data_IF_294879117303
#
_entry.id   IF_294879117303
#
_cell.length_a   1.000
_cell.length_b   1.000
_cell.length_c   1.000
_cell.angle_alpha   90.00
_cell.angle_beta   90.00
_cell.angle_gamma   90.00
#
_symmetry.space_group_name_H-M   'P 1'
#
loop_
_entity.id
_entity.type
_entity.pdbx_description
1 polymer ?
#
# COMPACT_ATOMS: atom_id res chain seq x y z
N UNK A 1 -19.65 18.23 22.83
CA UNK A 1 -17.94 18.54 22.80
C UNK A 1 -17.39 17.65 24.57
N UNK A 2 -17.61 18.22 25.40
CA UNK A 2 -17.57 18.12 27.03
C UNK A 2 -17.48 16.55 26.95
N UNK A 3 -18.20 15.92 26.47
CA UNK A 3 -18.59 14.72 26.92
C UNK A 3 -17.48 13.82 25.96
N UNK A 4 -16.92 13.92 24.99
CA UNK A 4 -15.59 13.15 23.79
C UNK A 4 -16.88 12.00 23.01
N UNK A 5 -18.50 12.44 23.03
CA UNK A 5 -18.99 11.51 22.34
C UNK A 5 -20.03 12.05 21.24
N UNK A 6 -20.00 11.07 20.00
CA UNK A 6 -20.47 11.40 19.20
C UNK A 6 -21.70 10.50 19.15
N UNK A 7 -22.98 11.64 18.99
CA UNK A 7 -24.37 11.17 19.11
C UNK A 7 -24.85 12.19 17.52
N UNK A 8 -26.11 10.46 17.25
CA UNK A 8 -26.92 11.08 16.00
C UNK A 8 -27.75 12.00 16.99
N UNK A 9 -28.22 13.19 16.20
CA UNK A 9 -29.35 13.97 16.51
C UNK A 9 -30.47 13.45 15.75
N UNK A 10 -31.72 13.45 16.52
CA UNK A 10 -32.77 12.97 16.84
C UNK A 10 -32.64 11.20 16.59
N UNK A 11 -33.76 10.36 15.47
CA UNK A 11 -33.32 8.98 15.49
C UNK A 11 -32.45 8.90 14.75
N UNK A 12 -31.25 8.03 14.87
CA UNK A 12 -30.23 7.49 14.03
C UNK A 12 -30.87 6.44 12.80
N UNK A 13 -31.51 6.17 12.71
CA UNK A 13 -32.12 5.14 11.57
C UNK A 13 -32.80 5.88 10.77
N UNK A 14 -33.46 6.92 10.94
CA UNK A 14 -34.19 7.90 9.91
C UNK A 14 -32.68 8.80 9.19
N UNK A 15 -31.96 9.39 10.47
CA UNK A 15 -30.81 10.27 9.66
C UNK A 15 -30.33 9.58 9.16
N UNK A 16 -29.63 8.08 9.07
CA UNK A 16 -28.81 7.19 7.84
C UNK A 16 -29.33 7.09 6.82
N UNK A 17 -30.79 6.90 6.96
CA UNK A 17 -32.13 6.97 5.79
C UNK A 17 -31.62 7.70 4.92
N UNK A 18 -32.13 9.43 5.73
CA UNK A 18 -31.93 10.70 4.58
C UNK A 18 -30.68 11.02 3.97
N UNK A 19 -29.32 10.66 4.52
CA UNK A 19 -28.16 10.43 3.95
C UNK A 19 -27.07 9.56 4.27
N UNK A 20 -27.16 8.17 3.46
CA UNK A 20 -26.29 7.06 3.75
C UNK A 20 -24.70 7.51 4.01
N UNK A 21 -24.33 8.42 3.77
CA UNK A 21 -22.33 9.07 3.69
C UNK A 21 -22.28 9.67 5.39
N UNK A 22 -23.69 9.66 6.18
CA UNK A 22 -23.36 10.35 7.42
C UNK A 22 -22.67 8.40 8.37
N UNK A 23 -22.95 7.57 7.44
CA UNK A 23 -22.46 6.33 8.30
C UNK A 23 -20.28 6.30 8.37
N UNK A 24 -20.20 6.84 7.22
CA UNK A 24 -19.12 6.86 6.82
C UNK A 24 -18.46 8.08 7.65
N UNK A 25 -18.88 9.33 7.69
CA UNK A 25 -18.83 10.19 8.05
C UNK A 25 -18.53 10.02 9.84
N UNK A 26 -19.52 9.32 10.57
CA UNK A 26 -19.49 8.91 11.93
C UNK A 26 -18.20 8.43 12.53
N UNK A 27 -17.61 7.17 11.88
CA UNK A 27 -16.65 6.58 11.98
C UNK A 27 -15.25 7.61 11.66
N UNK A 28 -14.96 8.35 10.98
CA UNK A 28 -14.47 9.18 10.36
C UNK A 28 -14.34 10.79 11.30
N UNK A 29 -15.34 10.90 11.93
CA UNK A 29 -15.48 11.90 13.22
C UNK A 29 -15.29 11.34 14.39
N UNK A 30 -15.55 9.96 14.58
CA UNK A 30 -15.31 9.30 15.87
C UNK A 30 -13.37 9.08 16.15
N UNK A 31 -12.55 8.97 14.84
CA UNK A 31 -11.51 8.65 14.96
C UNK A 31 -10.53 10.39 14.54
N UNK A 32 -10.73 10.92 13.83
CA UNK A 32 -10.27 12.12 13.81
C UNK A 32 -10.56 13.34 14.87
N UNK A 33 -11.56 13.21 15.84
CA UNK A 33 -11.84 13.97 16.94
C UNK A 33 -11.56 13.08 18.44
N UNK A 34 -10.99 12.05 18.04
CA UNK A 34 -10.79 10.77 19.18
C UNK A 34 -11.67 10.60 20.07
N UNK A 35 -13.36 10.66 19.75
CA UNK A 35 -14.37 10.89 20.35
C UNK A 35 -15.20 8.90 20.05
N UNK A 36 -15.58 9.05 21.21
CA UNK A 36 -16.12 7.17 21.05
C UNK A 36 -17.56 7.78 20.33
N UNK A 37 -18.45 6.81 19.45
CA UNK A 37 -19.42 6.46 18.98
C UNK A 37 -20.55 6.39 20.44
N UNK A 38 -21.95 6.77 20.61
CA UNK A 38 -23.04 6.39 21.62
C UNK A 38 -22.87 5.07 21.06
N UNK A 39 -23.93 4.30 21.95
CA UNK A 39 -24.19 3.11 21.73
C UNK A 39 -25.34 2.59 20.49
N UNK A 40 -26.53 3.34 20.77
CA UNK A 40 -27.33 3.51 20.04
C UNK A 40 -27.08 4.21 18.48
N UNK A 41 -26.24 4.92 18.19
CA UNK A 41 -25.67 5.53 16.98
C UNK A 41 -25.05 4.53 16.67
N UNK A 42 -24.02 3.75 17.23
CA UNK A 42 -23.04 2.66 16.98
C UNK A 42 -24.42 1.22 16.05
N UNK A 43 -24.82 1.22 16.83
CA UNK A 43 -25.85 0.05 16.55
C UNK A 43 -26.70 0.15 15.50
N UNK A 44 -26.93 1.59 15.20
CA UNK A 44 -27.35 2.39 13.79
C UNK A 44 -26.88 2.19 12.91
N UNK A 45 -25.33 2.38 12.88
CA UNK A 45 -24.59 2.22 12.00
C UNK A 45 -24.57 0.80 11.19
N UNK A 46 -24.41 -0.09 12.10
CA UNK A 46 -24.51 -1.46 12.27
C UNK A 46 -25.71 -1.94 11.34
N UNK A 47 -27.19 -1.80 11.34
CA UNK A 47 -27.83 -2.12 11.25
C UNK A 47 -28.11 -1.35 9.28
N UNK A 48 -27.45 0.10 9.50
CA UNK A 48 -27.87 0.14 8.09
C UNK A 48 -26.25 0.82 7.21
N UNK A 49 -25.17 -0.39 7.66
CA UNK A 49 -24.27 -0.64 6.97
C UNK A 49 -24.75 -0.70 5.42
N UNK A 50 -25.94 -1.50 4.86
CA UNK A 50 -26.15 -1.78 3.48
C UNK A 50 -26.99 -0.71 2.83
N UNK A 51 -27.05 0.51 3.52
CA UNK A 51 -27.36 1.69 2.96
C UNK A 51 -26.46 2.26 2.36
N UNK A 52 -24.93 1.99 2.20
CA UNK A 52 -23.49 2.80 1.74
C UNK A 52 -23.93 2.62 0.30
N UNK A 53 -23.68 0.96 -0.02
CA UNK A 53 -24.14 0.58 -1.29
C UNK A 53 -25.13 1.76 -2.50
N UNK A 54 -25.97 2.76 -1.74
CA UNK A 54 -26.70 3.90 -2.88
C UNK A 54 -25.61 4.86 -2.83
N UNK A 55 -24.66 5.21 -2.17
CA UNK A 55 -23.51 6.50 -2.15
C UNK A 55 -22.74 6.34 -3.42
N UNK A 56 -22.49 7.52 -3.88
CA UNK A 56 -21.68 7.38 -4.98
C UNK A 56 -19.71 6.98 -4.96
N UNK A 57 -19.38 6.19 -4.98
CA UNK A 57 -18.00 5.96 -4.88
C UNK A 57 -16.92 6.46 -4.14
N UNK A 58 -16.86 7.71 -5.32
CA UNK A 58 -15.97 8.87 -4.77
C UNK A 58 -16.26 9.71 -3.77
N UNK A 59 -17.46 9.57 -3.17
CA UNK A 59 -17.88 10.15 -1.82
C UNK A 59 -17.49 9.57 -0.72
N UNK A 60 -17.39 7.77 -1.19
CA UNK A 60 -17.28 7.17 -0.01
C UNK A 60 -15.65 7.35 0.32
N UNK A 61 -15.14 7.52 -1.20
CA UNK A 61 -13.43 7.40 -1.05
C UNK A 61 -12.88 8.39 -0.59
N UNK A 62 -13.91 9.54 -0.37
CA UNK A 62 -13.55 11.17 0.25
C UNK A 62 -13.30 10.92 1.68
N UNK A 63 -14.25 10.23 2.36
CA UNK A 63 -14.21 9.53 3.85
C UNK A 63 -13.45 8.72 4.29
N UNK A 64 -13.45 7.71 2.98
CA UNK A 64 -12.33 6.71 3.60
C UNK A 64 -10.87 7.26 3.24
N UNK A 65 -10.42 8.15 2.35
CA UNK A 65 -9.32 9.01 2.07
C UNK A 65 -8.55 9.71 4.01
N UNK A 66 -9.86 10.74 4.51
CA UNK A 66 -9.58 11.58 5.58
C UNK A 66 -9.66 10.16 7.18
N UNK A 67 -9.99 9.10 6.67
CA UNK A 67 -9.89 7.95 7.89
C UNK A 67 -8.51 7.40 7.85
N UNK A 68 -8.20 7.22 6.61
CA UNK A 68 -6.61 6.71 6.32
C UNK A 68 -5.70 7.90 6.95
N UNK A 69 -5.83 8.81 6.27
CA UNK A 69 -5.10 10.05 6.58
C UNK A 69 -4.35 10.87 8.15
N UNK A 70 -5.96 10.34 9.09
CA UNK A 70 -6.11 10.64 10.19
C UNK A 70 -5.01 9.79 10.84
N UNK A 71 -4.52 10.16 12.15
CA UNK A 71 -3.61 9.52 13.10
C UNK A 71 -4.25 8.29 13.55
N UNK A 72 -5.74 8.58 14.02
CA UNK A 72 -6.82 7.26 14.31
C UNK A 72 -7.06 6.07 13.21
N UNK A 73 -6.59 6.32 11.66
CA UNK A 73 -6.14 5.34 10.58
C UNK A 73 -7.03 3.64 11.33
N UNK A 74 -5.55 2.91 11.94
CA UNK A 74 -5.99 2.16 12.71
C UNK A 74 -7.55 1.85 13.06
N UNK A 75 -7.94 2.53 13.92
CA UNK A 75 -8.86 2.72 14.77
C UNK A 75 -10.13 3.07 13.53
N UNK A 76 -10.03 3.68 12.70
CA UNK A 76 -10.82 4.10 11.78
C UNK A 76 -11.29 2.75 10.87
N UNK A 77 -10.52 1.82 9.94
CA UNK A 77 -10.19 0.36 9.40
C UNK A 77 -11.17 -0.51 10.69
N UNK A 78 -10.75 -0.60 11.39
CA UNK A 78 -11.65 -1.90 12.77
C UNK A 78 -12.89 -1.35 12.51
N UNK A 79 -12.75 0.11 12.94
CA UNK A 79 -14.75 0.28 13.27
C UNK A 79 -15.31 0.06 11.84
N UNK A 80 -14.90 -0.07 10.37
CA UNK A 80 -15.10 0.17 9.30
C UNK A 80 -15.21 -1.30 9.11
N UNK A 81 -14.66 -2.49 9.92
CA UNK A 81 -15.02 -3.70 9.64
C UNK A 81 -16.09 -4.21 10.88
N UNK A 82 -15.83 -3.65 12.11
CA UNK A 82 -16.56 -4.14 12.76
C UNK A 82 -18.43 -3.40 12.64
N UNK A 83 -18.51 -2.49 12.33
CA UNK A 83 -19.74 -2.39 11.83
C UNK A 83 -20.47 -2.38 10.27
N UNK A 84 -20.04 -3.49 9.87
CA UNK A 84 -19.77 -3.58 8.29
C UNK A 84 -20.13 -2.77 6.90
N UNK A 85 -19.25 -1.31 7.27
CA UNK A 85 -19.02 -0.36 5.75
C UNK A 85 -18.23 -0.99 5.23
N UNK A 86 -16.97 -1.84 5.94
CA UNK A 86 -16.21 -2.19 5.12
C UNK A 86 -16.82 -3.31 3.94
N UNK A 87 -17.83 -4.29 4.20
CA UNK A 87 -18.24 -4.62 3.11
C UNK A 87 -18.95 -4.12 2.09
N UNK A 88 -18.80 -2.56 1.92
CA UNK A 88 -19.28 -1.93 0.67
C UNK A 88 -18.27 -1.76 0.22
N UNK A 89 -17.43 -0.85 1.06
CA UNK A 89 -15.98 -0.21 1.01
C UNK A 89 -15.15 -0.87 -0.09
N UNK A 90 -14.12 -1.98 0.92
CA UNK A 90 -13.47 -2.91 0.33
C UNK A 90 -13.52 -4.34 0.76
N UNK A 91 -14.49 -4.93 0.73
CA UNK A 91 -14.93 -6.44 0.66
C UNK A 91 -14.10 -7.17 0.65
N UNK A 92 -12.87 -7.49 -0.28
CA UNK A 92 -11.57 -8.01 -0.15
C UNK A 92 -10.97 -8.17 1.10
N UNK A 93 -10.95 -6.71 2.37
CA UNK A 93 -10.29 -7.15 3.53
C UNK A 93 -11.02 -7.82 4.25
N UNK A 94 -12.35 -8.53 4.11
CA UNK A 94 -12.18 -9.43 5.08
C UNK A 94 -11.80 -10.92 5.11
N UNK A 95 -11.53 -10.96 3.10
CA UNK A 95 -10.73 -12.12 3.11
C UNK A 95 -9.06 -12.35 4.42
N UNK A 96 -8.62 -11.10 4.69
CA UNK A 96 -7.72 -11.14 5.09
C UNK A 96 -7.73 -11.66 6.61
N UNK A 97 -8.51 -11.26 7.37
CA UNK A 97 -9.39 -11.59 8.60
C UNK A 97 -9.34 -13.37 8.63
N UNK A 98 -8.56 -13.66 9.72
CA UNK A 98 -8.25 -15.36 9.51
C UNK A 98 -7.18 -15.76 8.76
N UNK A 99 -7.30 -15.44 7.88
CA UNK A 99 -5.25 -15.41 6.51
C UNK A 99 -4.56 -15.99 7.52
N UNK A 100 -4.47 -17.10 7.95
CA UNK A 100 -2.71 -17.43 8.99
C UNK A 100 -1.95 -17.50 7.90
N UNK A 101 -0.67 -16.56 8.82
CA UNK A 101 0.60 -16.37 7.91
C UNK A 101 1.43 -17.71 8.90
N UNK A 102 2.92 -17.88 8.20
CA UNK A 102 3.61 -18.64 9.33
C UNK A 102 4.00 -18.06 10.28
N UNK A 103 3.98 -18.58 11.55
CA UNK A 103 4.41 -17.92 13.08
C UNK A 103 5.80 -17.49 13.12
N UNK A 104 6.92 -18.38 12.09
CA UNK A 104 8.18 -18.00 12.45
C UNK A 104 8.67 -16.05 11.80
N UNK A 105 7.37 -15.79 11.08
CA UNK A 105 7.58 -14.53 9.87
C UNK A 105 6.53 -13.55 10.53
N UNK A 106 5.65 -14.17 10.72
CA UNK A 106 4.66 -13.44 11.39
C UNK A 106 4.05 -13.69 12.83
N UNK A 107 4.33 -13.44 13.77
CA UNK A 107 4.16 -13.79 14.76
C UNK A 107 2.90 -12.94 15.61
N UNK A 108 2.39 -11.77 14.69
CA UNK A 108 1.62 -11.13 15.10
C UNK A 108 0.45 -11.71 15.25
N UNK A 109 0.20 -13.00 14.00
CA UNK A 109 -1.14 -13.32 13.66
C UNK A 109 -1.63 -13.27 12.24
N UNK A 110 -3.07 -13.05 11.78
CA UNK A 110 -3.26 -13.39 10.62
C UNK A 110 -3.06 -12.30 9.83
N UNK A 111 -3.35 -12.07 8.71
CA UNK A 111 -3.26 -10.91 7.48
C UNK A 111 -3.81 -9.52 8.02
N UNK A 112 -4.68 -9.69 8.62
CA UNK A 112 -5.53 -8.44 9.09
C UNK A 112 -4.98 -7.59 9.93
N UNK A 113 -4.65 -8.21 11.39
CA UNK A 113 -4.11 -7.98 12.20
C UNK A 113 -2.47 -7.09 11.80
N UNK A 114 -1.70 -8.16 11.06
CA UNK A 114 -0.34 -7.52 10.66
C UNK A 114 -0.89 -6.39 10.07
N UNK A 115 -1.53 -6.20 8.54
CA UNK A 115 -2.12 -4.40 8.23
C UNK A 115 -2.66 -3.63 8.86
N UNK A 116 -3.15 -4.13 10.42
CA UNK A 116 -3.58 -2.87 11.17
C UNK A 116 -2.24 -2.66 12.18
N UNK A 117 -1.17 -3.10 12.51
CA UNK A 117 -0.39 -3.14 12.70
C UNK A 117 0.45 -2.16 12.51
N UNK A 118 0.76 -2.07 10.85
CA UNK A 118 1.35 -1.47 10.13
C UNK A 118 0.50 0.02 10.32
N UNK A 119 -0.64 -0.02 9.89
CA UNK A 119 -1.37 1.25 9.77
C UNK A 119 -1.34 1.90 11.47
N UNK A 120 -1.34 1.49 12.69
CA UNK A 120 -1.08 1.81 13.61
C UNK A 120 0.86 2.52 13.79
N UNK A 121 1.63 1.54 13.39
CA UNK A 121 2.92 1.93 13.05
C UNK A 121 3.00 3.76 12.13
N UNK A 122 2.02 3.55 11.05
CA UNK A 122 2.79 4.68 10.21
C UNK A 122 2.71 5.84 9.99
N UNK A 123 3.55 6.82 10.18
CA UNK A 123 3.48 8.22 10.68
C UNK A 123 3.95 8.51 11.87
N UNK A 124 4.10 7.38 12.84
CA UNK A 124 4.32 7.91 14.02
C UNK A 124 5.63 8.68 14.23
N UNK A 125 6.22 8.44 13.66
CA UNK A 125 7.99 8.87 13.71
C UNK A 125 8.26 10.29 13.23
N UNK A 126 6.73 10.74 12.79
CA UNK A 126 6.77 12.26 12.54
C UNK A 126 6.45 12.55 11.00
N UNK A 127 7.10 11.48 10.40
CA UNK A 127 7.03 11.63 8.79
C UNK A 127 5.53 11.50 8.07
N UNK A 128 5.46 12.77 7.27
CA UNK A 128 4.02 12.87 6.23
C UNK A 128 3.96 11.22 5.62
N UNK A 129 2.49 11.30 6.10
CA UNK A 129 1.94 9.98 5.18
C UNK A 129 1.67 10.38 3.95
N UNK A 130 1.48 10.51 2.81
CA UNK A 130 1.22 10.15 1.72
C UNK A 130 -0.54 9.34 1.19
N UNK A 131 -1.14 9.65 0.47
CA UNK A 131 -2.44 8.71 0.18
C UNK A 131 -2.41 7.58 -0.03
N UNK A 132 -1.16 7.83 -1.11
CA UNK A 132 -0.74 6.34 -1.58
C UNK A 132 0.21 5.44 -0.57
N UNK A 133 0.91 5.98 0.14
CA UNK A 133 1.47 5.03 1.09
C UNK A 133 0.28 4.29 2.06
N UNK A 134 -0.59 4.87 2.54
CA UNK A 134 -1.49 4.81 3.12
C UNK A 134 -2.52 3.35 2.67
N UNK A 135 -2.67 3.60 1.50
CA UNK A 135 -3.76 2.78 0.77
C UNK A 135 -2.48 1.32 0.34
N UNK A 136 -1.28 1.78 0.01
CA UNK A 136 -0.50 0.63 -0.03
C UNK A 136 -0.49 0.03 1.04
N UNK A 137 -0.36 0.58 1.84
CA UNK A 137 -0.38 -0.59 3.80
C UNK A 137 -1.40 -1.52 3.78
N UNK A 138 -2.67 -0.60 3.52
CA UNK A 138 -3.72 -0.95 3.55
C UNK A 138 -3.95 -2.43 3.06
N UNK A 139 -3.55 -2.33 1.42
CA UNK A 139 -3.78 -3.31 0.36
C UNK A 139 -2.18 -4.13 0.08
N UNK A 140 -1.19 -4.31 0.48
CA UNK A 140 -0.39 -4.81 0.24
C UNK A 140 -0.11 -6.26 0.22
N UNK A 141 -0.94 -7.07 1.04
CA UNK A 141 -1.28 -8.43 1.30
C UNK A 141 -2.59 -9.01 0.84
N UNK A 142 -2.86 -7.79 -0.11
CA UNK A 142 -4.77 -8.20 -0.02
C UNK A 142 -5.00 -9.30 -0.79
N UNK A 143 -3.85 -9.60 -1.71
CA UNK A 143 -3.41 -11.00 -2.86
C UNK A 143 -2.61 -12.23 -1.82
N UNK A 144 -2.93 -12.30 -0.76
CA UNK A 144 -3.23 -13.36 0.14
C UNK A 144 -4.03 -14.40 0.84
N UNK A 145 -5.14 -14.04 0.88
CA UNK A 145 -5.94 -15.26 0.99
C UNK A 145 -6.52 -15.76 -0.36
N UNK A 146 -6.59 -15.52 -1.57
CA UNK A 146 -6.90 -16.32 -2.92
C UNK A 146 -5.50 -17.14 -3.44
N UNK A 147 -4.28 -16.62 -2.61
CA UNK A 147 -2.64 -17.29 -3.07
C UNK A 147 -2.64 -18.13 -1.91
N UNK A 148 -3.34 -18.32 -0.78
CA UNK A 148 -2.58 -19.03 0.12
C UNK A 148 -2.60 -20.52 -0.36
N UNK A 149 -1.58 -21.12 0.13
CA UNK A 149 -1.75 -22.79 -0.14
C UNK A 149 -0.73 -23.15 1.18
N UNK A 150 -1.01 -24.53 1.65
CA UNK A 150 -0.65 -25.58 2.51
C UNK A 150 -0.17 -26.43 1.90
N UNK A 151 0.97 -27.12 2.18
CA UNK A 151 1.89 -28.38 1.60
C UNK A 151 1.44 -29.22 2.55
N UNK A 152 1.60 -30.23 2.26
CA UNK A 152 1.45 -31.59 2.53
C UNK A 152 2.03 -31.44 4.13
N UNK A 153 3.55 -30.89 4.43
CA UNK A 153 4.17 -30.66 5.68
C UNK A 153 3.19 -29.66 6.66
N UNK A 154 2.35 -29.06 6.48
CA UNK A 154 1.39 -27.87 6.76
C UNK A 154 2.04 -26.76 6.81
N UNK A 155 2.98 -26.59 5.84
CA UNK A 155 3.93 -24.91 5.61
C UNK A 155 2.97 -24.08 5.01
N UNK A 156 2.81 -23.06 5.41
CA UNK A 156 1.94 -21.99 4.38
C UNK A 156 2.63 -21.28 3.57
N UNK A 157 2.02 -21.29 2.49
CA UNK A 157 2.77 -20.15 1.00
C UNK A 157 1.72 -19.43 0.64
N UNK A 158 2.60 -18.07 -0.04
CA UNK A 158 1.61 -17.16 -1.02
C UNK A 158 1.72 -16.90 -2.03
N UNK A 159 2.39 -17.69 -2.74
CA UNK A 159 3.52 -17.51 -4.09
C UNK A 159 2.24 -16.95 -5.01
N UNK A 160 3.04 -15.71 -5.30
CA UNK A 160 2.07 -14.46 -6.61
C UNK A 160 1.40 -14.16 -5.89
N UNK A 161 1.33 -13.59 -4.66
CA UNK A 161 0.51 -12.98 -3.90
C UNK A 161 0.51 -11.09 -3.96
N UNK A 162 1.81 -10.77 -4.67
CA UNK A 162 2.42 -9.56 -4.94
C UNK A 162 1.48 -9.25 -6.03
N UNK A 163 1.70 -9.89 -7.61
CA UNK A 163 0.97 -9.63 -8.68
C UNK A 163 -0.76 -9.85 -8.20
N UNK A 164 -1.38 -11.17 -8.05
CA UNK A 164 -2.22 -11.17 -7.47
C UNK A 164 -3.09 -9.65 -7.00
N UNK A 165 -2.51 -9.44 -5.40
CA UNK A 165 -2.65 -8.32 -4.70
C UNK A 165 -2.68 -6.85 -5.76
N UNK A 166 -1.58 -7.18 -6.72
CA UNK A 166 -1.45 -5.20 -7.51
C UNK A 166 -2.39 -5.64 -8.54
N UNK A 167 -3.35 -6.65 -8.92
CA UNK A 167 -4.51 -6.73 -9.63
C UNK A 167 -5.35 -6.47 -8.64
N UNK A 168 -5.73 -7.16 -7.60
CA UNK A 168 -7.07 -6.58 -7.00
C UNK A 168 -7.40 -5.13 -6.80
N UNK A 169 -6.15 -4.52 -5.99
CA UNK A 169 -5.60 -3.11 -5.85
C UNK A 169 -6.13 -2.26 -6.89
N UNK A 170 -6.07 -2.76 -8.43
CA UNK A 170 -6.56 -1.95 -8.92
C UNK A 170 -7.79 -2.19 -9.24
N UNK A 171 -8.44 -3.41 -9.09
CA UNK A 171 -9.69 -3.50 -9.23
C UNK A 171 -10.92 -3.00 -7.56
N UNK A 172 -10.06 -2.68 -6.90
CA UNK A 172 -10.34 -1.54 -5.88
C UNK A 172 -10.51 0.16 -5.71
N UNK A 173 -9.55 0.31 -6.56
CA UNK A 173 -9.40 1.58 -6.38
C UNK A 173 -9.80 1.55 -7.95
N UNK A 174 -9.79 1.17 -8.39
CA UNK A 174 -11.10 1.75 -9.81
C UNK A 174 -12.57 1.86 -9.76
N UNK A 175 -12.61 0.75 -8.80
CA UNK A 175 -14.42 0.91 -7.94
C UNK A 175 -14.50 1.71 -7.12
N UNK A 176 -13.22 2.37 -6.47
CA UNK A 176 -13.77 3.32 -5.63
C UNK A 176 -13.17 4.72 -6.60
N UNK A 177 -13.02 5.06 -7.98
CA UNK A 177 -12.80 6.37 -8.94
C UNK A 177 -11.95 7.12 -8.37
N UNK A 178 -10.61 6.40 -8.03
CA UNK A 178 -9.21 6.79 -7.60
C UNK A 178 -8.48 7.40 -9.10
N UNK A 179 -7.76 8.22 -9.11
CA UNK A 179 -7.04 8.81 -10.44
C UNK A 179 -5.96 7.48 -10.97
N UNK A 180 -5.44 7.53 -12.15
CA UNK A 180 -4.60 6.58 -12.82
C UNK A 180 -3.19 6.91 -12.30
N UNK A 181 -2.92 7.82 -11.59
CA UNK A 181 -1.43 8.14 -10.96
C UNK A 181 -1.50 7.17 -9.64
N UNK A 182 -2.72 7.67 -8.53
CA UNK A 182 -2.95 6.86 -7.36
C UNK A 182 -3.02 5.20 -7.65
N UNK A 183 -3.69 5.13 -8.75
CA UNK A 183 -3.78 3.56 -8.64
C UNK A 183 -2.15 2.99 -9.36
N UNK A 184 -1.89 3.87 -10.11
CA UNK A 184 -0.30 3.21 -10.62
C UNK A 184 0.24 3.04 -9.45
N UNK A 185 0.59 4.26 -8.42
CA UNK A 185 1.48 4.29 -7.43
C UNK A 185 1.30 2.84 -6.64
N UNK A 186 -0.01 2.68 -6.07
CA UNK A 186 -0.28 1.84 -5.21
C UNK A 186 -0.26 0.49 -6.09
N UNK A 187 -0.74 -0.01 -7.20
CA UNK A 187 -0.27 -1.04 -7.64
C UNK A 187 1.11 -1.40 -7.89
N UNK A 188 2.24 -0.40 -8.05
CA UNK A 188 3.72 -0.21 -8.27
C UNK A 188 4.36 -1.19 -6.40
N UNK A 189 3.86 -0.63 -6.01
CA UNK A 189 3.85 -0.86 -4.02
C UNK A 189 3.42 -2.16 -3.83
N UNK A 190 2.00 -2.72 -4.53
CA UNK A 190 1.52 -3.88 -3.93
C UNK A 190 2.39 -5.13 -4.81
N UNK A 191 2.85 -4.63 -6.04
CA UNK A 191 3.62 -5.75 -7.23
C UNK A 191 4.89 -5.71 -6.36
N UNK A 192 5.52 -4.56 -5.67
CA UNK A 192 7.38 -4.99 -5.57
C UNK A 192 7.94 -4.58 -4.16
N UNK A 193 6.89 -4.96 -3.02
CA UNK A 193 7.02 -4.71 -2.12
C UNK A 193 7.55 -6.36 -1.51
N UNK A 194 7.70 -7.35 -1.99
CA UNK A 194 8.73 -8.32 -1.85
C UNK A 194 9.80 -8.37 -2.46
N UNK A 195 9.84 -7.20 -3.39
CA UNK A 195 11.32 -7.07 -4.12
C UNK A 195 12.82 -7.05 -2.74
N UNK A 196 12.63 -6.28 -1.86
CA UNK A 196 13.28 -5.94 -0.85
C UNK A 196 13.48 -7.02 -0.60
N UNK A 197 13.07 -8.46 0.11
CA UNK A 197 14.06 -9.65 0.31
C UNK A 197 15.30 -9.86 -0.40
N UNK A 198 15.34 -10.16 -2.10
CA UNK A 198 16.41 -10.00 -2.38
C UNK A 198 17.48 -8.46 -2.80
N UNK A 199 17.43 -7.64 -2.39
CA UNK A 199 18.06 -6.34 -2.70
C UNK A 199 19.31 -6.57 -2.60
N UNK A 200 19.50 -7.14 -1.31
CA UNK A 200 21.57 -7.73 -1.15
C UNK A 200 22.12 -8.18 -2.34
N UNK A 201 21.39 -9.27 -3.05
CA UNK A 201 21.74 -9.93 -4.00
C UNK A 201 21.38 -9.37 -5.58
N UNK A 202 21.22 -8.13 -5.81
CA UNK A 202 20.91 -7.47 -6.52
C UNK A 202 22.29 -7.21 -6.58
N UNK A 203 22.10 -7.20 -8.03
CA UNK A 203 23.60 -6.59 -8.87
C UNK A 203 23.41 -4.62 -9.07
N UNK A 204 24.69 -3.88 -9.09
CA UNK A 204 24.50 -2.78 -8.59
C UNK A 204 23.34 -2.00 -9.78
N UNK A 205 23.43 -2.03 -10.65
CA UNK A 205 22.55 -1.39 -11.80
C UNK A 205 21.30 -1.80 -11.50
N UNK A 206 20.96 -2.90 -11.03
CA UNK A 206 19.47 -2.98 -10.85
C UNK A 206 19.24 -2.71 -9.52
N UNK A 207 20.20 -2.56 -8.59
CA UNK A 207 19.52 -1.73 -7.25
C UNK A 207 19.25 -0.38 -7.17
N UNK A 208 20.39 0.51 -8.53
CA UNK A 208 19.90 1.79 -8.89
C UNK A 208 18.95 1.69 -9.31
N UNK A 209 18.40 1.23 -10.58
CA UNK A 209 17.62 1.12 -10.98
C UNK A 209 15.86 1.06 -10.20
N UNK A 210 16.06 0.39 -9.39
CA UNK A 210 15.05 -0.07 -8.14
C UNK A 210 14.95 1.31 -7.47
N UNK A 211 15.84 1.24 -6.78
CA UNK A 211 15.92 2.85 -6.02
C UNK A 211 15.97 3.93 -7.11
N UNK A 212 15.51 4.51 -7.96
CA UNK A 212 15.39 5.54 -9.19
C UNK A 212 13.48 5.21 -9.54
N UNK A 213 12.77 4.58 -8.95
CA UNK A 213 11.54 3.92 -9.25
C UNK A 213 10.69 5.24 -9.14
N UNK A 214 9.82 5.91 -9.51
CA UNK A 214 8.96 6.65 -8.93
C UNK A 214 8.21 5.87 -7.74
N UNK A 215 7.86 7.13 -6.89
CA UNK A 215 7.52 7.18 -5.08
C UNK A 215 8.27 5.90 -4.55
N UNK A 216 9.31 5.65 -4.84
CA UNK A 216 10.51 4.88 -4.58
C UNK A 216 10.61 5.04 -2.65
N UNK A 217 10.60 6.51 -2.39
CA UNK A 217 10.59 6.84 -0.61
C UNK A 217 9.12 6.06 0.22
N UNK A 218 7.96 6.26 -0.29
CA UNK A 218 6.73 5.07 -0.09
C UNK A 218 7.05 3.74 -0.42
N UNK A 219 7.92 3.02 -1.01
CA UNK A 219 7.78 1.57 -1.43
C UNK A 219 8.66 1.24 0.07
N UNK A 220 10.11 2.08 0.44
CA UNK A 220 11.06 1.89 1.26
C UNK A 220 10.24 2.01 2.54
N UNK A 221 9.21 3.17 2.84
CA UNK A 221 8.66 2.97 4.14
C UNK A 221 7.21 1.89 4.28
N UNK A 222 6.92 1.60 2.98
CA UNK A 222 5.84 0.14 3.22
C UNK A 222 7.00 -1.12 3.46
N UNK A 223 8.00 -1.42 3.32
CA UNK A 223 8.97 -2.02 3.27
C UNK A 223 9.24 -2.01 5.09
N UNK A 224 9.83 -0.75 5.63
CA UNK A 224 10.28 -0.69 6.92
C UNK A 224 8.86 -1.03 7.70
N UNK A 225 7.59 -0.48 7.56
CA UNK A 225 6.90 -0.55 8.14
C UNK A 225 6.29 -2.57 8.60
N UNK A 226 6.60 -3.41 7.28
CA UNK A 226 6.25 -4.34 7.02
C UNK A 226 7.18 -5.21 8.13
N UNK A 227 8.68 -5.04 8.02
CA UNK A 227 9.60 -5.28 8.56
C UNK A 227 9.29 -4.95 10.36
N UNK A 228 9.05 -4.22 10.89
CA UNK A 228 8.70 -3.79 12.54
C UNK A 228 7.06 -4.40 12.71
N UNK A 229 6.39 -4.38 11.72
CA UNK A 229 5.23 -4.82 12.13
C UNK A 229 4.77 -6.67 12.05
N UNK A 230 6.36 -7.51 11.62
CA UNK A 230 6.28 -8.65 11.75
C UNK A 230 7.74 -9.22 12.56
N UNK A 231 8.57 -9.69 11.77
CA UNK A 231 10.03 -10.45 12.41
C UNK A 231 11.54 -8.95 13.38
N UNK A 232 10.58 -7.83 12.80
CA UNK A 232 11.33 -7.30 12.75
C UNK A 232 13.07 -6.73 12.44
N UNK A 233 13.07 -7.86 11.36
CA UNK A 233 14.65 -7.88 10.26
C UNK A 233 14.84 -6.64 9.76
N UNK A 234 15.58 -5.80 9.89
CA UNK A 234 15.92 -4.75 9.16
C UNK A 234 16.84 -4.01 8.36
N UNK A 235 17.92 -5.75 8.47
CA UNK A 235 19.11 -5.39 7.22
C UNK A 235 18.79 -5.17 5.92
N UNK A 236 17.87 -5.69 5.70
CA UNK A 236 17.43 -5.25 3.41
C UNK A 236 17.02 -3.68 3.52
N UNK A 237 16.48 -3.68 4.27
CA UNK A 237 16.03 -1.91 5.19
C UNK A 237 17.20 -0.89 4.93
N UNK A 238 18.41 -1.38 5.91
CA UNK A 238 19.20 -0.57 6.13
C UNK A 238 20.20 -0.87 5.10
N UNK A 239 20.38 -1.88 4.35
CA UNK A 239 21.19 -2.12 3.33
C UNK A 239 20.87 -0.82 2.01
N UNK A 240 19.59 -0.81 2.13
CA UNK A 240 19.23 0.39 1.07
C UNK A 240 19.15 1.44 1.19
N UNK A 241 18.95 2.16 2.70
CA UNK A 241 19.11 3.49 3.25
C UNK A 241 20.76 3.94 2.64
N UNK A 242 22.14 2.58 3.97
CA UNK A 242 23.15 2.69 2.71
C UNK A 242 23.58 3.14 1.81
N UNK A 243 22.76 2.58 0.71
CA UNK A 243 23.14 2.61 -0.83
C UNK A 243 22.70 3.82 -1.27
N UNK A 244 21.26 4.35 -1.03
CA UNK A 244 21.00 5.42 -0.84
C UNK A 244 21.65 6.70 -0.97
N UNK A 245 22.08 6.67 0.84
CA UNK A 245 23.16 7.58 1.02
C UNK A 245 23.96 8.17 0.28
N UNK A 246 25.20 6.78 0.19
CA UNK A 246 26.05 6.71 -1.20
C UNK A 246 25.83 7.18 -2.29
N UNK A 247 24.35 7.85 -2.92
CA UNK A 247 24.64 8.40 -4.06
C UNK A 247 23.61 9.99 -3.76
N UNK A 248 23.57 10.12 -2.25
CA UNK A 248 22.88 11.58 -2.13
C UNK A 248 23.35 13.18 -3.45
N UNK A 249 25.07 12.64 -3.21
CA UNK A 249 25.42 13.84 -3.95
C UNK A 249 25.64 13.05 -5.77
N UNK A 250 25.18 12.10 -5.81
CA UNK A 250 25.13 11.92 -7.59
C UNK A 250 24.02 11.56 -8.25
N UNK A 251 23.71 11.42 -9.40
CA UNK A 251 21.91 10.73 -9.84
C UNK A 251 22.13 9.18 -9.27
N UNK A 252 20.88 8.61 -8.77
CA UNK A 252 21.05 7.38 -8.85
C UNK A 252 21.05 6.44 -10.58
N UNK A 253 20.40 7.27 -11.50
CA UNK A 253 20.43 6.55 -12.52
C UNK A 253 20.94 8.20 -13.82
N UNK A 254 22.40 8.25 -13.73
CA UNK A 254 23.02 9.39 -14.60
C UNK A 254 22.62 9.37 -16.08
N UNK A 255 22.47 10.13 -17.00
CA UNK A 255 22.18 10.57 -18.62
C UNK A 255 22.75 9.42 -19.06
N UNK A 256 22.10 8.64 -20.08
CA UNK A 256 23.28 7.70 -20.69
C UNK A 256 24.44 7.92 -21.63
N UNK A 257 25.35 7.75 -21.35
CA UNK A 257 26.96 7.60 -22.62
C UNK A 257 26.68 7.56 -23.65
N UNK A 258 25.40 6.74 -23.69
CA UNK A 258 25.23 6.35 -25.64
C UNK A 258 23.83 6.66 -25.62
N UNK A 259 23.38 7.29 -26.20
CA UNK A 259 22.01 7.41 -27.07
C UNK A 259 21.60 6.66 -28.90
N UNK A 260 20.36 6.69 -28.73
CA UNK A 260 20.45 5.77 -30.08
C UNK A 260 20.82 6.87 -31.28
N UNK A 261 20.88 8.02 -31.37
CA UNK A 261 21.48 8.94 -31.97
C UNK A 261 23.20 8.10 -32.39
N UNK A 262 24.31 8.22 -31.46
CA UNK A 262 24.68 7.41 -31.54
C UNK A 262 25.08 6.40 -32.05
N UNK A 263 24.37 5.61 -31.90
CA UNK A 263 23.80 3.66 -32.50
C UNK A 263 23.48 4.31 -34.26
N UNK A 264 22.85 5.69 -34.35
CA UNK A 264 22.82 5.61 -36.19
C UNK A 264 24.17 6.34 -36.63
N UNK A 265 24.76 6.88 -35.97
CA UNK A 265 25.83 7.63 -36.50
C UNK A 265 26.77 6.61 -36.68
N UNK A 266 27.03 5.58 -35.96
CA UNK A 266 27.91 4.42 -36.42
C UNK A 266 27.62 3.41 -37.59
N UNK A 267 26.18 4.03 -37.92
CA UNK A 267 25.65 3.11 -39.12
C UNK A 267 24.93 2.30 -39.01
N UNK A 268 24.35 1.87 -37.80
CA UNK A 268 23.01 0.44 -37.24
C UNK A 268 22.08 1.36 -37.72
N UNK A 269 21.14 0.38 -38.18
CA UNK A 269 19.40 0.43 -38.60
C UNK A 269 18.96 0.82 -37.35
N UNK A 270 17.67 1.63 -37.31
CA UNK A 270 16.84 1.58 -36.21
C UNK A 270 15.82 0.20 -36.24
N UNK A 271 15.73 -0.32 -35.11
CA UNK A 271 15.23 -1.60 -34.84
C UNK A 271 14.53 -1.85 -33.37
N UNK A 272 14.27 -2.66 -33.12
CA UNK A 272 13.65 -3.31 -31.92
C UNK A 272 15.33 -3.70 -31.09
N UNK A 273 16.22 -3.93 -31.68
CA UNK A 273 17.47 -4.54 -31.07
C UNK A 273 18.14 -2.80 -30.41
N UNK A 274 17.41 -1.60 -30.71
CA UNK A 274 18.26 -0.69 -30.79
C UNK A 274 18.20 -0.47 -28.56
N UNK A 275 16.78 -0.71 -28.10
CA UNK A 275 16.23 -0.80 -26.99
C UNK A 275 17.00 -1.87 -26.06
N UNK A 276 17.18 -2.95 -26.71
CA UNK A 276 18.43 -4.23 -26.56
C UNK A 276 19.52 -3.52 -26.12
N UNK A 277 20.43 -2.96 -27.01
CA UNK A 277 21.99 -2.53 -26.88
C UNK A 277 22.26 -1.09 -25.76
N UNK A 278 21.08 -0.24 -25.86
CA UNK A 278 20.90 0.66 -24.89
C UNK A 278 20.62 0.52 -23.78
N UNK A 279 19.96 -0.14 -23.21
CA UNK A 279 19.81 -1.10 -22.33
C UNK A 279 20.75 -1.40 -21.64
N UNK A 280 21.69 -2.57 -22.20
CA UNK A 280 22.77 -3.42 -22.25
C UNK A 280 23.95 -2.21 -21.60
N UNK A 281 23.93 -1.14 -22.42
CA UNK A 281 24.61 0.42 -22.52
C UNK A 281 24.65 0.66 -21.01
N UNK A 282 23.23 1.07 -20.64
CA UNK A 282 23.47 1.79 -19.62
C UNK A 282 23.33 0.88 -18.65
N UNK A 283 23.03 -0.55 -18.26
CA UNK A 283 23.54 -1.73 -17.19
C UNK A 283 25.43 -1.53 -16.91
N UNK A 284 25.83 -1.48 -18.67
CA UNK A 284 27.51 -1.40 -18.11
C UNK A 284 27.60 -0.19 -17.75
N UNK A 285 27.08 0.82 -17.90
CA UNK A 285 27.24 2.37 -16.81
C UNK A 285 27.43 2.18 -15.88
N UNK A 286 25.87 1.81 -15.41
CA UNK A 286 25.40 1.90 -13.84
C UNK A 286 26.60 1.27 -13.16
N UNK A 287 26.51 -0.41 -13.63
CA UNK A 287 27.88 -1.05 -12.70
C UNK A 287 29.39 -0.59 -12.82
N UNK A 288 29.56 0.31 -13.60
CA UNK A 288 30.43 1.23 -14.17
C UNK A 288 32.04 0.98 -14.68
N UNK A 289 31.75 0.22 -15.33
CA UNK A 289 32.30 -1.05 -16.61
C UNK A 289 32.67 -0.07 -18.05
N UNK A 290 31.62 0.46 -18.01
CA UNK A 290 32.00 1.85 -19.51
C UNK A 290 31.82 3.28 -18.50
N UNK A 291 32.65 3.74 -18.80
CA UNK A 291 32.90 5.10 -18.45
C UNK A 291 32.88 5.78 -19.13
N UNK A 292 32.92 5.96 -20.32
CA UNK A 292 33.35 6.77 -21.23
C UNK A 292 32.64 6.42 -22.32
N UNK A 293 32.40 7.77 -23.39
CA UNK A 293 31.91 7.42 -24.56
C UNK A 293 32.34 7.01 -25.92
#
# INVERSE_FOLDING_TARGET
>A
IRARVLRCIGEPDRRFEEDSLRLMRAVRFAVTREVRVEAETYAAICRNAPLLARIAPERIREELDRILLSSGRKRGVEMLVETGLMKHVIPEVYGMIGCTQPPQWHPEGDVYAHTLMMLDALGKDGAPVSLELALGVLLHDVGKPPCRQVDETGRIRFSGHDKEGSSMARDILRRLKYSNAVIDAVCAMVERHMRFMNVQQMKKSTLRMFMSAPHFSDELELHRLDCLSSNGLMDNWQFVRDAMDSYRDAPLVPPPLVTGRDLLDLGLPPGPDFRKWLSRLQELQLEGTLRTR
#
